data_IF_097265730953
#
_entry.id   IF_097265730953
#
_cell.length_a   1.000
_cell.length_b   1.000
_cell.length_c   1.000
_cell.angle_alpha   90.00
_cell.angle_beta   90.00
_cell.angle_gamma   90.00
#
_symmetry.space_group_name_H-M   'P 1'
#
loop_
_entity.id
_entity.type
_entity.pdbx_description
1 polymer ?
#
# COMPACT_ATOMS: atom_id res chain seq x y z
N UNK A 1 11.60 -4.14 -9.42
CA UNK A 1 11.58 -4.84 -8.33
C UNK A 1 11.95 -5.88 -7.72
N UNK A 2 12.96 -6.37 -6.97
CA UNK A 2 12.91 -7.70 -6.82
C UNK A 2 11.90 -8.41 -5.83
N UNK A 3 11.84 -7.24 -4.81
CA UNK A 3 11.12 -7.74 -3.50
C UNK A 3 9.81 -6.71 -3.52
N UNK A 4 8.65 -6.94 -3.18
CA UNK A 4 7.64 -6.00 -3.94
C UNK A 4 7.02 -5.95 -2.47
N UNK A 5 6.75 -5.08 -1.21
CA UNK A 5 6.43 -5.25 0.28
C UNK A 5 4.77 -4.14 0.02
N UNK A 6 3.50 -4.91 -0.03
CA UNK A 6 2.73 -4.16 -0.17
C UNK A 6 1.53 -4.08 1.04
N UNK A 7 0.69 -3.29 1.62
CA UNK A 7 -0.10 -3.06 2.85
C UNK A 7 -1.08 -4.59 2.69
N UNK A 8 -1.56 -4.99 1.80
CA UNK A 8 -2.59 -6.37 1.53
C UNK A 8 -1.97 -7.39 1.29
N UNK A 9 -1.01 -7.56 1.46
CA UNK A 9 0.49 -8.94 1.94
C UNK A 9 0.93 -8.58 2.70
N UNK A 10 0.39 -9.27 4.11
CA UNK A 10 1.70 -8.89 5.15
C UNK A 10 3.28 -9.67 5.06
N UNK A 11 4.13 -9.53 5.13
CA UNK A 11 5.30 -9.69 4.80
C UNK A 11 6.30 -10.35 5.79
N UNK A 12 6.93 -11.53 5.89
CA UNK A 12 7.80 -12.24 6.07
C UNK A 12 9.31 -12.37 6.44
N UNK A 13 10.25 -11.80 6.83
CA UNK A 13 11.16 -11.15 6.86
C UNK A 13 12.21 -11.85 6.02
N UNK A 14 12.01 -13.05 7.06
CA UNK A 14 12.82 -14.46 6.46
C UNK A 14 12.62 -14.90 5.54
N UNK A 15 11.36 -14.79 4.41
CA UNK A 15 11.06 -15.00 3.32
C UNK A 15 11.60 -13.64 2.18
N UNK A 16 11.83 -12.62 2.71
CA UNK A 16 12.35 -11.38 2.57
C UNK A 16 14.07 -11.69 2.01
N UNK A 17 14.30 -11.71 3.05
CA UNK A 17 15.80 -12.30 2.99
C UNK A 17 16.51 -13.28 2.15
N UNK A 18 15.89 -15.00 2.19
CA UNK A 18 16.04 -15.90 1.51
C UNK A 18 15.49 -15.37 -0.10
N UNK A 19 14.67 -14.61 -0.43
CA UNK A 19 14.69 -14.19 -1.67
C UNK A 19 15.98 -13.11 -2.24
N UNK A 20 16.44 -12.58 -0.99
CA UNK A 20 17.47 -11.65 -1.61
C UNK A 20 18.80 -12.02 -1.75
N UNK A 21 19.15 -13.67 -0.85
CA UNK A 21 20.03 -14.57 -0.86
C UNK A 21 19.77 -15.51 -2.11
N UNK A 22 19.46 -15.84 -2.04
CA UNK A 22 19.25 -16.36 -3.29
C UNK A 22 19.16 -15.80 -4.98
N UNK A 23 18.97 -14.55 -4.93
CA UNK A 23 19.70 -13.84 -6.20
C UNK A 23 20.69 -13.58 -5.65
N UNK A 24 21.27 -13.23 -4.93
CA UNK A 24 23.08 -13.21 -4.48
C UNK A 24 24.04 -14.48 -5.08
N UNK A 25 23.38 -15.63 -4.65
CA UNK A 25 24.09 -16.94 -5.27
C UNK A 25 23.67 -17.12 -6.42
N UNK A 26 22.53 -16.90 -7.36
CA UNK A 26 22.10 -16.63 -8.31
C UNK A 26 23.54 -16.01 -9.78
N UNK A 27 24.23 -15.31 -8.55
CA UNK A 27 25.68 -14.64 -8.85
C UNK A 27 24.81 -12.84 -9.62
N UNK A 28 23.33 -12.40 -9.25
CA UNK A 28 23.49 -11.32 -9.25
C UNK A 28 24.00 -10.37 -8.36
N UNK A 29 24.59 -9.16 -8.79
CA UNK A 29 25.09 -7.55 -8.17
C UNK A 29 24.27 -7.41 -6.56
N UNK A 30 23.12 -7.20 -7.21
CA UNK A 30 22.12 -6.00 -5.92
C UNK A 30 20.61 -7.01 -5.85
N UNK A 31 20.02 -6.22 -5.33
CA UNK A 31 18.44 -6.44 -5.07
C UNK A 31 17.69 -5.45 -4.83
N UNK A 32 16.44 -5.03 -5.64
CA UNK A 32 15.94 -3.96 -5.16
C UNK A 32 14.94 -4.14 -4.49
N UNK A 33 14.40 -3.60 -2.98
CA UNK A 33 13.18 -4.16 -2.00
C UNK A 33 12.78 -2.75 -2.17
N UNK A 34 11.14 -2.81 -2.90
CA UNK A 34 10.13 -1.56 -2.80
C UNK A 34 9.18 -1.77 -1.54
N UNK A 35 9.22 -0.57 -0.55
CA UNK A 35 8.42 -1.28 0.38
C UNK A 35 7.52 0.12 0.16
N UNK A 36 6.26 0.24 0.31
CA UNK A 36 5.18 0.88 0.23
C UNK A 36 4.98 1.59 2.05
N UNK A 37 4.28 2.49 2.25
CA UNK A 37 4.44 2.79 3.36
C UNK A 37 3.83 2.74 4.52
N UNK A 38 2.63 1.82 4.01
CA UNK A 38 1.61 0.99 4.66
C UNK A 38 2.37 -0.31 4.99
N UNK A 39 3.05 -0.87 4.10
CA UNK A 39 3.65 -2.51 4.50
C UNK A 39 3.92 -2.80 5.92
N UNK A 40 3.29 -3.79 6.82
CA UNK A 40 3.22 -4.73 7.98
C UNK A 40 4.11 -5.72 7.55
N UNK A 41 4.76 -6.35 8.77
CA UNK A 41 4.43 -7.66 8.96
C UNK A 41 3.80 -8.48 9.74
N UNK A 42 4.04 -9.94 9.06
CA UNK A 42 2.94 -11.10 9.60
C UNK A 42 2.74 -10.70 11.31
N UNK A 43 3.22 -10.75 12.07
CA UNK A 43 3.53 -10.24 13.29
C UNK A 43 2.63 -9.02 13.77
N UNK A 44 3.04 -7.98 13.27
CA UNK A 44 2.21 -6.86 13.15
C UNK A 44 1.03 -6.74 12.58
N UNK A 45 0.37 -7.16 11.35
CA UNK A 45 -0.70 -7.57 11.04
C UNK A 45 -1.49 -8.82 11.82
N UNK A 46 -1.07 -9.75 12.94
CA UNK A 46 -1.58 -10.26 13.63
C UNK A 46 -2.41 -9.38 14.60
N UNK A 47 -0.96 -8.86 15.35
CA UNK A 47 -1.24 -7.49 16.62
C UNK A 47 -2.48 -6.79 16.01
N UNK A 48 -2.32 -6.11 14.74
CA UNK A 48 -3.73 -4.70 14.22
C UNK A 48 -4.52 -5.58 14.27
N UNK A 49 -5.25 -6.89 14.06
CA UNK A 49 -5.98 -7.79 13.75
C UNK A 49 -6.48 -8.13 15.08
N UNK A 50 -5.74 -8.36 15.77
CA UNK A 50 -6.28 -8.76 17.64
C UNK A 50 -6.97 -7.34 18.48
N UNK A 51 -6.54 -6.04 17.70
CA UNK A 51 -6.82 -5.05 18.37
C UNK A 51 -7.56 -4.60 18.04
N UNK A 52 -8.09 -4.90 16.75
CA UNK A 52 -9.22 -4.29 15.60
C UNK A 52 -10.41 -5.25 16.55
N UNK A 53 -10.31 -6.67 16.64
CA UNK A 53 -11.46 -7.54 17.22
C UNK A 53 -11.76 -7.14 18.42
N UNK A 54 -10.63 -6.80 19.26
CA UNK A 54 -10.97 -5.95 20.38
C UNK A 54 -11.50 -5.06 20.87
N UNK A 55 -11.24 -4.26 19.81
CA UNK A 55 -12.32 -2.86 19.67
C UNK A 55 -13.70 -3.20 18.81
N UNK A 56 -14.23 -4.67 18.23
CA UNK A 56 -15.14 -4.62 17.53
C UNK A 56 -16.20 -5.02 19.07
N UNK A 57 -15.69 -6.61 20.00
CA UNK A 57 -16.02 -6.58 21.41
C UNK A 57 -16.54 -5.99 21.81
N UNK A 58 -16.15 -4.26 21.85
CA UNK A 58 -15.54 -3.38 22.70
C UNK A 58 -17.30 -3.00 23.43
N UNK A 59 -17.82 -2.90 24.22
CA UNK A 59 -19.52 -2.64 24.45
C UNK A 59 -19.34 -1.26 24.95
N UNK A 60 -18.34 -1.04 25.85
CA UNK A 60 -18.34 0.44 26.87
C UNK A 60 -17.30 1.32 26.12
N UNK A 61 -17.84 2.50 26.13
CA UNK A 61 -16.99 3.82 25.68
C UNK A 61 -15.58 4.09 26.23
N UNK A 62 -15.28 3.47 27.52
CA UNK A 62 -14.19 3.50 28.14
C UNK A 62 -13.39 2.49 27.10
N UNK A 63 -13.92 1.11 27.02
CA UNK A 63 -12.76 -0.28 26.24
C UNK A 63 -12.66 0.24 24.94
N UNK A 64 -13.66 0.87 24.38
CA UNK A 64 -13.53 1.94 23.26
C UNK A 64 -12.74 2.78 23.15
N UNK A 65 -11.95 3.48 24.08
CA UNK A 65 -11.35 4.53 24.00
C UNK A 65 -10.26 3.93 24.00
N UNK A 66 -9.64 3.14 25.07
CA UNK A 66 -8.51 2.46 25.21
C UNK A 66 -8.24 1.52 24.07
N UNK A 67 -8.85 0.73 23.53
CA UNK A 67 -8.54 -0.02 22.37
C UNK A 67 -8.33 0.79 20.87
N UNK A 68 -9.03 1.82 20.83
CA UNK A 68 -8.22 3.20 19.84
C UNK A 68 -7.26 3.48 20.25
N UNK A 69 -6.96 4.13 21.20
CA UNK A 69 -5.83 4.16 21.35
C UNK A 69 -4.46 3.49 21.17
N UNK A 70 -4.58 1.73 21.69
CA UNK A 70 -3.83 0.98 21.80
C UNK A 70 -3.66 0.68 19.95
N UNK A 71 -4.62 0.67 19.08
CA UNK A 71 -4.54 0.93 17.99
C UNK A 71 -3.97 2.16 16.92
N UNK A 72 -4.38 3.18 17.94
CA UNK A 72 -3.39 4.03 17.09
C UNK A 72 -1.68 4.79 17.58
N UNK A 73 -1.14 3.59 18.46
CA UNK A 73 -0.11 3.23 18.97
C UNK A 73 0.67 2.78 17.95
N UNK A 74 -0.29 1.30 18.22
CA UNK A 74 0.35 0.37 17.06
C UNK A 74 0.61 0.91 15.79
N UNK A 75 -0.21 1.54 15.09
CA UNK A 75 -0.25 2.34 13.79
C UNK A 75 0.73 3.05 13.67
N UNK A 76 1.01 4.07 15.16
CA UNK A 76 2.13 5.54 15.04
C UNK A 76 3.32 4.32 15.42
N UNK A 77 3.58 2.91 15.65
CA UNK A 77 5.25 2.41 15.75
C UNK A 77 5.45 2.16 13.93
N UNK A 78 4.06 2.37 13.08
CA UNK A 78 4.83 2.36 11.75
C UNK A 78 6.04 3.42 11.41
N UNK A 79 6.19 4.39 11.75
CA UNK A 79 7.12 4.99 11.75
C UNK A 79 8.45 4.81 11.93
N UNK A 80 9.15 4.86 10.61
CA UNK A 80 10.84 4.14 10.53
C UNK A 80 10.65 2.72 10.00
N UNK A 81 9.76 2.00 9.88
CA UNK A 81 9.31 0.53 9.58
C UNK A 81 10.37 0.55 8.39
N UNK A 82 10.79 0.98 7.65
CA UNK A 82 11.78 0.61 5.94
C UNK A 82 13.16 0.72 6.86
N UNK A 83 13.50 1.83 7.94
CA UNK A 83 14.84 1.30 8.35
C UNK A 83 15.43 0.18 9.19
N UNK A 84 14.70 0.06 9.67
CA UNK A 84 14.50 -0.83 10.69
C UNK A 84 14.60 -2.69 9.65
N UNK A 85 13.51 -2.78 8.74
CA UNK A 85 13.65 -3.64 7.96
C UNK A 85 14.73 -3.82 7.29
N UNK A 86 15.41 -2.78 7.07
CA UNK A 86 16.81 -2.51 6.28
C UNK A 86 18.18 -3.31 6.66
N UNK A 87 17.87 -3.08 8.40
CA UNK A 87 19.16 -3.30 9.37
C UNK A 87 18.43 -4.54 9.60
N UNK A 88 17.40 -5.05 9.59
CA UNK A 88 17.13 -6.29 9.94
C UNK A 88 17.40 -7.91 8.61
N UNK A 89 17.55 -6.82 7.50
CA UNK A 89 17.96 -7.45 6.40
C UNK A 89 19.30 -7.79 6.26
N UNK A 90 19.95 -6.93 7.07
CA UNK A 90 21.71 -6.93 6.51
C UNK A 90 21.94 -7.57 7.71
N UNK A 91 21.34 -7.76 8.77
CA UNK A 91 21.26 -8.92 10.19
C UNK A 91 21.78 -10.39 9.58
N UNK A 92 20.58 -10.60 8.77
CA UNK A 92 20.28 -11.84 8.21
C UNK A 92 20.43 -12.55 6.94
N UNK A 93 20.83 -11.56 6.01
CA UNK A 93 21.97 -11.81 4.95
C UNK A 93 23.69 -11.12 4.78
N UNK A 94 23.69 -10.74 5.41
CA UNK A 94 25.15 -9.98 5.67
C UNK A 94 25.40 -9.06 4.67
N UNK A 95 24.27 -9.02 3.86
CA UNK A 95 24.76 -7.72 2.53
C UNK A 95 24.58 -5.97 2.86
N UNK A 96 25.16 -5.34 2.53
CA UNK A 96 24.61 -3.88 2.88
C UNK A 96 23.56 -3.47 2.52
N UNK A 97 22.45 -3.39 3.01
CA UNK A 97 21.11 -2.29 2.41
C UNK A 97 21.07 -0.42 2.59
N UNK A 98 21.27 0.13 1.36
CA UNK A 98 20.85 1.23 1.02
C UNK A 98 19.68 2.00 1.36
N UNK A 99 19.03 2.41 2.08
CA UNK A 99 17.53 3.15 2.10
C UNK A 99 17.52 4.47 1.12
N UNK A 100 16.52 4.21 0.75
CA UNK A 100 16.11 5.78 0.12
C UNK A 100 14.46 5.97 0.09
N UNK A 101 14.06 7.05 1.16
CA UNK A 101 13.17 7.75 1.03
C UNK A 101 12.70 8.63 0.62
N UNK A 102 12.34 8.54 -0.74
CA UNK A 102 11.53 9.61 -1.51
C UNK A 102 10.54 10.47 -1.02
N UNK A 103 9.98 10.04 -0.27
CA UNK A 103 8.61 11.37 0.76
C UNK A 103 7.85 12.22 -0.25
N UNK A 104 7.99 13.31 0.12
CA UNK A 104 7.04 14.40 -0.62
C UNK A 104 7.28 14.38 -2.27
N UNK A 105 8.63 14.35 -2.81
CA UNK A 105 9.14 14.16 -4.22
C UNK A 105 8.15 13.65 -5.00
N UNK A 106 7.45 12.49 -4.61
CA UNK A 106 6.33 11.81 -5.23
C UNK A 106 4.87 12.84 -5.70
N UNK A 107 5.21 13.54 -4.67
CA UNK A 107 4.12 14.65 -4.79
C UNK A 107 4.11 15.71 -5.82
N UNK A 108 5.67 15.77 -5.80
CA UNK A 108 6.01 16.87 -7.03
C UNK A 108 6.39 16.52 -8.36
N UNK A 109 6.52 17.62 -9.03
CA UNK A 109 7.23 17.46 -10.51
C UNK A 109 5.91 18.07 -11.39
N UNK A 110 6.13 18.10 -12.98
CA UNK A 110 5.49 18.24 -13.61
C UNK A 110 4.60 16.96 -14.18
N UNK A 111 3.09 16.95 -14.30
CA UNK A 111 2.13 15.90 -14.21
C UNK A 111 2.75 15.13 -16.11
N UNK A 112 2.50 13.61 -15.47
CA UNK A 112 2.64 13.53 -17.06
C UNK A 112 1.63 12.86 -18.08
N UNK A 113 2.01 13.14 -19.58
CA UNK A 113 0.67 13.03 -20.42
C UNK A 113 -0.50 12.77 -20.26
N UNK A 114 -0.17 11.16 -19.53
CA UNK A 114 -1.31 10.38 -18.99
C UNK A 114 -2.57 10.86 -18.46
N UNK A 115 -1.32 11.66 -16.92
CA UNK A 115 -2.35 12.72 -16.43
C UNK A 115 -2.57 13.57 -16.67
N UNK A 116 -2.33 14.37 -16.95
CA UNK A 116 -3.10 15.56 -17.89
C UNK A 116 -4.49 15.26 -18.82
N UNK A 117 -4.36 14.34 -19.47
CA UNK A 117 -5.55 14.03 -20.52
C UNK A 117 -6.66 12.86 -19.67
N UNK A 118 -6.09 12.53 -18.47
CA UNK A 118 -6.72 11.79 -17.60
C UNK A 118 -7.84 12.75 -16.74
N UNK A 119 -7.03 14.37 -15.85
CA UNK A 119 -7.45 15.47 -15.67
C UNK A 119 -8.44 16.18 -16.59
N UNK A 120 -7.76 16.25 -17.54
CA UNK A 120 -8.60 17.07 -18.72
C UNK A 120 -10.16 16.50 -19.03
N UNK A 121 -10.08 15.12 -18.90
CA UNK A 121 -11.10 14.03 -19.63
C UNK A 121 -11.93 13.96 -18.22
N UNK A 122 -11.53 13.95 -16.89
CA UNK A 122 -12.75 13.86 -15.33
C UNK A 122 -13.20 15.36 -15.30
N UNK A 123 -12.63 16.12 -15.64
CA UNK A 123 -12.56 17.85 -15.72
C UNK A 123 -13.98 18.62 -16.66
N UNK A 124 -13.34 17.77 -17.76
CA UNK A 124 -14.63 18.19 -18.93
C UNK A 124 -15.80 17.51 -18.80
N UNK A 125 -16.11 16.20 -17.90
CA UNK A 125 -16.95 15.27 -17.55
C UNK A 125 -17.59 15.80 -16.67
N UNK A 126 -16.78 16.78 -15.81
CA UNK A 126 -17.40 17.27 -14.27
C UNK A 126 -18.47 18.53 -14.92
N UNK A 127 -17.75 19.11 -15.80
CA UNK A 127 -18.49 19.93 -16.21
C UNK A 127 -20.19 19.89 -16.44
N UNK A 128 -20.32 18.69 -17.75
CA UNK A 128 -21.24 18.39 -18.59
C UNK A 128 -22.04 17.09 -17.14
N UNK A 129 -21.61 17.14 -16.29
CA UNK A 129 -22.71 16.83 -15.35
C UNK A 129 -23.48 17.51 -14.46
N UNK A 130 -22.24 18.96 -14.41
CA UNK A 130 -23.36 20.11 -13.59
C UNK A 130 -24.18 20.73 -14.74
N UNK A 131 -23.63 20.85 -15.78
CA UNK A 131 -24.84 21.44 -16.82
C UNK A 131 -25.87 20.20 -16.92
N UNK A 132 -25.97 19.11 -16.69
CA UNK A 132 -27.49 18.29 -16.25
C UNK A 132 -27.88 18.00 -15.64
N UNK A 133 -27.63 19.20 -14.19
CA UNK A 133 -27.95 19.16 -12.89
C UNK A 133 -27.66 17.95 -11.98
N UNK A 134 -26.88 17.26 -12.06
CA UNK A 134 -25.94 15.76 -11.66
C UNK A 134 -25.48 16.28 -10.60
N UNK A 135 -25.56 16.35 -9.38
CA UNK A 135 -25.43 16.86 -8.30
C UNK A 135 -24.65 15.62 -7.48
N UNK A 136 -23.70 15.47 -6.33
CA UNK A 136 -23.55 14.67 -5.38
C UNK A 136 -22.67 13.62 -5.90
N UNK A 137 -22.42 13.44 -6.78
CA UNK A 137 -21.33 12.24 -7.75
C UNK A 137 -19.89 12.78 -7.51
N UNK A 138 -18.91 11.36 -7.79
CA UNK A 138 -17.65 11.50 -8.06
C UNK A 138 -17.48 11.45 -9.12
N UNK A 139 -16.91 12.18 -10.09
CA UNK A 139 -16.09 11.76 -11.30
C UNK A 139 -15.25 10.06 -11.42
N UNK A 140 -16.27 8.95 -11.42
CA UNK A 140 -15.21 7.91 -11.79
C UNK A 140 -14.67 7.87 -13.46
N UNK A 141 -13.68 7.40 -13.76
CA UNK A 141 -12.63 7.05 -14.92
C UNK A 141 -12.66 5.21 -14.74
N UNK A 142 -13.33 5.07 -16.01
CA UNK A 142 -13.79 3.46 -16.41
C UNK A 142 -13.26 2.94 -17.76
N UNK A 143 -12.14 2.52 -17.31
CA UNK A 143 -11.50 2.40 -18.71
C UNK A 143 -10.85 3.63 -19.71
N UNK A 144 -11.66 3.78 -20.89
CA UNK A 144 -11.76 5.33 -21.09
C UNK A 144 -12.71 5.55 -21.65
N UNK A 145 -13.59 5.41 -20.71
CA UNK A 145 -14.89 6.43 -19.96
C UNK A 145 -15.00 7.06 -18.56
N UNK A 146 -16.00 7.77 -18.62
CA UNK A 146 -16.16 8.27 -17.23
C UNK A 146 -17.57 7.98 -16.75
N UNK A 147 -18.02 8.02 -15.36
CA UNK A 147 -18.82 7.73 -14.83
C UNK A 147 -19.46 8.75 -13.88
N UNK A 148 -20.51 9.00 -13.24
CA UNK A 148 -20.96 9.86 -12.06
C UNK A 148 -21.30 8.60 -11.22
N UNK A 149 -20.36 8.63 -10.17
CA UNK A 149 -20.71 7.59 -8.84
C UNK A 149 -20.84 8.03 -7.66
N UNK A 150 -22.05 8.00 -6.85
CA UNK A 150 -22.98 8.88 -5.81
C UNK A 150 -21.98 8.88 -4.67
N UNK A 151 -21.24 9.67 -4.21
CA UNK A 151 -20.57 10.30 -3.04
C UNK A 151 -20.62 9.27 -1.86
N UNK A 152 -21.86 8.76 -1.56
CA UNK A 152 -22.52 7.91 -0.38
C UNK A 152 -21.81 6.27 -0.27
N UNK A 153 -21.56 5.75 -1.73
CA UNK A 153 -21.03 4.87 -2.39
C UNK A 153 -19.59 4.56 -1.80
N UNK A 154 -19.00 5.42 -1.97
CA UNK A 154 -17.65 5.78 -1.91
C UNK A 154 -16.97 6.29 -0.59
N UNK A 155 -17.87 6.63 0.11
CA UNK A 155 -17.67 7.44 1.79
C UNK A 155 -16.99 6.10 2.42
N UNK A 156 -16.13 6.27 2.99
CA UNK A 156 -15.24 5.08 4.29
C UNK A 156 -15.46 3.54 3.58
N UNK A 157 -15.26 3.97 1.92
CA UNK A 157 -14.54 2.86 1.23
C UNK A 157 -13.39 3.00 0.64
N UNK A 158 -12.39 1.99 0.91
CA UNK A 158 -11.32 1.90 0.36
C UNK A 158 -10.84 0.96 -0.42
N UNK A 159 -10.40 1.45 -1.71
CA UNK A 159 -9.85 0.91 -2.92
C UNK A 159 -8.86 0.10 -2.17
N UNK A 160 -8.61 -1.16 -2.06
CA UNK A 160 -7.52 -2.12 -1.72
C UNK A 160 -7.21 -3.09 -3.50
N UNK A 161 -5.94 -3.19 -3.16
CA UNK A 161 -5.48 -4.38 -4.33
C UNK A 161 -6.02 -5.70 -4.26
N UNK A 162 -6.56 -5.98 -5.35
CA UNK A 162 -7.02 -7.52 -4.80
C UNK A 162 -6.26 -8.69 -5.00
N UNK A 163 -6.06 -9.32 -4.03
CA UNK A 163 -4.70 -10.51 -4.06
C UNK A 163 -4.70 -11.30 -5.31
N UNK A 164 -5.74 -11.38 -6.06
CA UNK A 164 -6.36 -12.14 -7.19
C UNK A 164 -5.92 -10.83 -8.87
N UNK A 165 -5.34 -9.81 -8.64
CA UNK A 165 -4.98 -9.09 -9.58
C UNK A 165 -4.12 -9.20 -10.53
N UNK A 166 -4.03 -9.03 -11.81
CA UNK A 166 -3.19 -9.35 -12.52
C UNK A 166 -1.78 -9.40 -12.85
N UNK A 167 -1.85 -7.99 -12.14
CA UNK A 167 -0.56 -7.82 -11.46
C UNK A 167 0.25 -7.96 -10.39
N UNK A 168 -0.54 -8.65 -9.86
CA UNK A 168 -0.01 -9.70 -8.60
C UNK A 168 0.53 -10.71 -9.63
N UNK A 169 -0.45 -11.10 -9.85
CA UNK A 169 0.35 -12.87 -10.52
C UNK A 169 1.34 -12.13 -11.61
N UNK A 170 1.38 -11.67 -12.24
CA UNK A 170 2.39 -11.05 -13.42
C UNK A 170 3.59 -10.64 -12.16
N UNK A 171 4.03 -9.92 -11.78
CA UNK A 171 4.82 -9.80 -10.35
C UNK A 171 5.45 -11.46 -9.86
N UNK A 172 4.85 -12.01 -9.43
CA UNK A 172 5.43 -13.51 -9.10
C UNK A 172 6.05 -14.33 -10.41
N UNK A 173 4.82 -13.99 -11.41
CA UNK A 173 5.20 -15.10 -12.39
C UNK A 173 6.91 -14.53 -13.32
N UNK A 174 7.33 -13.10 -12.74
CA UNK A 174 8.04 -12.48 -13.45
C UNK A 174 9.27 -12.44 -12.40
N UNK A 175 9.24 -13.63 -11.37
CA UNK A 175 10.06 -13.75 -10.06
C UNK A 175 10.36 -12.94 -9.03
N UNK A 176 9.37 -12.17 -8.94
CA UNK A 176 9.55 -10.65 -7.78
C UNK A 176 8.61 -11.56 -7.00
N UNK A 177 9.24 -11.68 -5.51
CA UNK A 177 8.73 -11.79 -4.21
C UNK A 177 7.92 -10.70 -4.06
N UNK A 178 6.38 -11.56 -2.92
CA UNK A 178 5.78 -10.29 -2.44
C UNK A 178 6.15 -10.38 -0.69
N UNK A 179 6.67 -10.97 -0.12
CA UNK A 179 7.09 -11.24 1.23
C UNK A 179 6.30 -12.59 2.00
N UNK A 180 5.39 -12.91 1.09
CA UNK A 180 4.36 -14.29 1.29
C UNK A 180 5.21 -15.76 1.91
#
# INVERSE_FOLDING_TARGET
>A
ADVILIPEIPYDIENVAEAVLWRSRAGKNFSIVAVAEGAISKQEAKAIRAAEETKAKAKDKAAQKKAKSKLKELKSRHSGNTLRLANQLEELTGLEARVTILGHLQRGGAPSAADRLLATRLGTACADFIDQGLYGVMVAARGEGVEPVPIEEVVGRRKTVPLDHPWVKSARLIGANLGD
#
